data_IF_258734094473
#
_entry.id   IF_258734094473
#
_cell.length_a   1.000
_cell.length_b   1.000
_cell.length_c   1.000
_cell.angle_alpha   90.00
_cell.angle_beta   90.00
_cell.angle_gamma   90.00
#
_symmetry.space_group_name_H-M   'P 1'
#
loop_
_entity.id
_entity.type
_entity.pdbx_description
1 polymer ?
#
# COMPACT_ATOMS: atom_id res chain seq x y z
N UNK A 1 3.10 17.85 4.29
CA UNK A 1 3.31 16.87 5.22
C UNK A 1 4.67 16.46 4.96
N UNK A 2 4.96 15.52 3.42
CA UNK A 2 5.74 14.73 3.15
C UNK A 2 6.58 15.78 2.50
N UNK A 3 6.59 16.70 1.49
CA UNK A 3 7.35 17.87 1.50
C UNK A 3 8.12 18.31 2.78
N UNK A 4 7.37 18.62 3.72
CA UNK A 4 8.50 19.04 5.10
C UNK A 4 9.80 17.97 5.03
N UNK A 5 9.63 16.81 5.54
CA UNK A 5 11.05 16.12 5.24
C UNK A 5 11.81 16.00 4.30
N UNK A 6 11.43 16.37 3.11
CA UNK A 6 11.92 16.04 1.78
C UNK A 6 12.79 17.43 1.96
N UNK A 7 12.27 18.46 2.34
CA UNK A 7 13.38 19.87 2.25
C UNK A 7 14.65 19.99 3.54
N UNK A 8 14.20 18.80 4.42
CA UNK A 8 15.63 18.29 5.90
C UNK A 8 16.83 17.50 4.18
N UNK A 9 16.55 17.36 3.44
CA UNK A 9 17.92 16.82 2.66
C UNK A 9 18.20 17.22 1.66
N UNK A 10 19.24 16.95 0.94
CA UNK A 10 20.41 17.54 0.09
C UNK A 10 18.98 17.82 -0.53
N UNK A 11 19.25 19.17 -1.34
CA UNK A 11 18.81 19.89 -2.65
C UNK A 11 19.52 18.99 -3.93
N UNK A 12 18.69 18.58 -4.62
CA UNK A 12 19.27 17.69 -5.76
C UNK A 12 19.25 18.58 -7.66
N UNK A 13 17.91 19.99 -7.25
CA UNK A 13 17.81 20.53 -8.43
C UNK A 13 16.40 20.85 -8.59
N UNK A 14 15.86 21.33 -9.87
CA UNK A 14 14.94 21.87 -9.95
C UNK A 14 14.50 21.44 -11.39
N UNK A 15 13.31 21.27 -11.65
CA UNK A 15 12.67 20.37 -13.24
C UNK A 15 11.21 20.98 -12.90
N UNK A 16 10.87 21.72 -14.09
CA UNK A 16 9.48 22.49 -13.80
C UNK A 16 8.98 23.16 -13.19
N UNK A 17 9.73 23.98 -12.58
CA UNK A 17 9.10 24.59 -10.98
C UNK A 17 9.27 24.11 -10.21
N UNK A 18 9.54 22.55 -10.35
CA UNK A 18 9.08 22.37 -8.80
C UNK A 18 11.19 21.58 -7.94
N UNK A 19 11.14 22.14 -6.74
CA UNK A 19 12.66 21.86 -6.21
C UNK A 19 12.17 20.19 -5.65
N UNK A 20 13.75 19.56 -6.22
CA UNK A 20 13.76 18.14 -5.65
C UNK A 20 14.78 18.24 -4.29
N UNK A 21 14.55 17.45 -3.60
CA UNK A 21 15.40 16.94 -2.39
C UNK A 21 15.24 15.17 -2.45
N UNK A 22 16.48 14.99 -2.20
CA UNK A 22 17.15 13.48 -1.07
C UNK A 22 16.58 13.51 -0.34
N UNK A 23 15.96 12.47 -0.03
CA UNK A 23 15.32 11.78 1.37
C UNK A 23 16.49 11.88 2.14
N UNK A 24 16.05 12.64 3.63
CA UNK A 24 16.84 13.10 4.46
C UNK A 24 17.62 11.47 5.28
N UNK A 25 18.56 12.02 5.69
CA UNK A 25 19.75 10.58 6.08
C UNK A 25 19.30 10.26 7.08
N UNK A 26 19.47 9.10 8.30
CA UNK A 26 18.84 9.17 9.41
C UNK A 26 19.43 10.10 10.55
N UNK A 27 21.02 9.98 10.47
CA UNK A 27 21.54 11.34 10.98
C UNK A 27 20.91 12.80 10.54
N UNK A 28 20.64 13.13 9.67
CA UNK A 28 19.59 14.23 9.76
C UNK A 28 18.43 14.70 9.90
N UNK A 29 17.82 12.98 9.89
CA UNK A 29 16.45 12.93 10.96
C UNK A 29 16.40 12.93 12.73
N UNK A 30 17.27 12.50 12.75
CA UNK A 30 17.78 12.39 14.34
C UNK A 30 18.18 13.82 14.67
N UNK A 31 18.46 14.77 14.32
CA UNK A 31 18.64 15.75 14.08
C UNK A 31 17.36 17.06 15.06
N UNK A 32 16.49 16.51 13.75
CA UNK A 32 15.34 17.40 13.22
C UNK A 32 14.41 17.18 14.67
N UNK A 33 13.68 18.39 15.74
CA UNK A 33 12.83 18.15 16.74
C UNK A 33 11.67 17.73 16.71
N UNK A 34 11.11 16.93 17.80
CA UNK A 34 9.47 16.99 17.54
C UNK A 34 8.94 17.69 17.54
N UNK A 35 9.21 18.99 18.21
CA UNK A 35 8.68 20.43 17.89
C UNK A 35 8.26 20.59 16.84
N UNK A 36 9.29 20.66 16.12
CA UNK A 36 9.36 21.17 14.52
C UNK A 36 8.44 19.96 13.66
N UNK A 37 8.57 19.16 13.74
CA UNK A 37 7.46 18.05 13.07
C UNK A 37 5.99 18.29 13.44
N UNK A 38 5.41 18.72 14.74
CA UNK A 38 4.24 18.80 15.02
C UNK A 38 4.16 20.34 14.46
N UNK A 39 4.62 21.12 14.38
CA UNK A 39 4.36 22.58 13.83
C UNK A 39 4.57 22.13 12.50
N UNK A 40 4.72 21.18 11.61
CA UNK A 40 4.93 20.57 10.01
C UNK A 40 3.51 20.00 10.17
N UNK A 41 2.56 19.40 11.10
CA UNK A 41 1.72 18.61 11.03
C UNK A 41 1.47 17.90 11.15
N UNK A 42 2.52 17.06 11.72
CA UNK A 42 2.82 15.69 11.71
C UNK A 42 2.01 14.73 12.77
N UNK A 43 1.35 15.75 14.09
CA UNK A 43 0.90 15.50 14.87
C UNK A 43 1.64 14.23 15.79
N UNK A 44 1.02 13.29 16.46
CA UNK A 44 1.43 12.54 17.13
C UNK A 44 2.44 11.54 16.67
N UNK A 45 2.53 11.33 15.23
CA UNK A 45 3.79 10.60 14.13
C UNK A 45 4.88 11.41 14.49
N UNK A 46 5.10 12.49 14.94
CA UNK A 46 6.36 13.21 15.01
C UNK A 46 7.20 12.53 16.07
N UNK A 47 7.05 12.05 16.59
CA UNK A 47 7.55 11.67 18.06
C UNK A 47 7.93 9.86 17.69
N UNK A 48 7.21 9.66 16.77
CA UNK A 48 7.77 8.48 16.10
C UNK A 48 8.84 8.42 15.30
N UNK A 49 8.56 9.28 14.33
CA UNK A 49 9.69 9.68 13.18
C UNK A 49 10.78 10.03 14.16
N UNK A 50 10.88 11.27 14.80
CA UNK A 50 12.20 11.62 15.68
C UNK A 50 13.22 9.93 16.09
N UNK A 51 12.05 9.08 16.87
CA UNK A 51 12.44 7.75 18.03
C UNK A 51 12.91 7.67 17.18
N UNK A 52 12.48 7.09 15.96
CA UNK A 52 12.77 6.21 14.92
C UNK A 52 14.27 6.56 14.33
N UNK A 53 14.51 7.20 13.87
CA UNK A 53 15.79 8.03 13.86
C UNK A 53 16.63 7.65 14.63
N UNK A 54 16.40 8.16 15.57
CA UNK A 54 17.31 7.52 16.57
C UNK A 54 17.78 6.50 17.23
N UNK A 55 16.79 5.54 17.08
CA UNK A 55 16.58 4.07 17.35
C UNK A 55 17.72 3.57 16.73
N UNK A 56 17.37 4.11 15.06
CA UNK A 56 18.24 3.83 13.33
C UNK A 56 19.77 4.09 13.83
N UNK A 57 19.90 5.33 14.18
CA UNK A 57 21.44 5.46 14.30
C UNK A 57 22.22 4.59 15.76
N UNK A 58 21.11 4.61 16.64
CA UNK A 58 21.84 3.67 17.69
C UNK A 58 22.14 2.26 17.21
N UNK A 59 21.68 1.69 16.83
CA UNK A 59 21.65 0.54 16.01
C UNK A 59 23.72 0.39 15.95
N UNK A 60 24.07 -1.29 16.24
CA UNK A 60 25.43 -1.53 15.95
C UNK A 60 26.16 -1.60 14.15
N UNK A 61 26.35 -0.39 14.04
CA UNK A 61 27.44 -0.55 12.77
C UNK A 61 26.14 0.35 11.72
N UNK A 62 24.99 1.38 12.35
CA UNK A 62 24.37 1.98 11.82
C UNK A 62 23.01 1.31 11.54
N UNK A 63 22.15 2.78 11.11
CA UNK A 63 20.78 2.35 10.68
C UNK A 63 20.57 1.32 9.84
N UNK A 64 21.40 1.95 8.50
CA UNK A 64 21.52 1.41 6.69
C UNK A 64 21.65 0.02 7.14
N UNK A 65 23.21 -0.49 7.54
CA UNK A 65 23.48 -1.58 7.46
C UNK A 65 22.05 -2.75 8.20
N UNK A 66 22.04 -2.01 9.33
CA UNK A 66 20.87 -2.57 10.39
C UNK A 66 19.57 -3.11 9.45
N UNK A 67 19.03 -2.37 8.62
CA UNK A 67 18.17 -2.54 7.85
C UNK A 67 18.32 -3.24 6.71
N UNK A 68 19.17 -3.07 5.95
CA UNK A 68 20.14 -4.23 4.86
C UNK A 68 19.40 -5.48 5.60
N UNK A 69 20.55 -5.52 6.52
CA UNK A 69 20.45 -6.90 7.20
C UNK A 69 19.34 -7.68 7.43
N UNK A 70 18.07 -6.82 7.32
CA UNK A 70 16.80 -7.29 7.44
C UNK A 70 16.23 -8.36 6.04
N UNK A 71 17.24 -8.01 5.01
CA UNK A 71 16.90 -8.46 3.53
C UNK A 71 17.13 -9.93 3.95
N UNK A 72 18.10 -10.17 4.81
CA UNK A 72 18.68 -12.10 4.45
C UNK A 72 17.81 -12.46 5.94
N UNK A 73 16.83 -12.10 6.47
CA UNK A 73 15.98 -12.29 7.66
C UNK A 73 14.42 -13.41 7.00
N UNK A 74 13.88 -14.04 7.84
CA UNK A 74 12.63 -14.55 7.12
C UNK A 74 11.39 -13.66 7.76
N UNK A 75 10.88 -13.75 6.68
CA UNK A 75 9.64 -12.80 7.50
C UNK A 75 8.98 -12.57 8.63
N UNK A 76 8.82 -13.60 9.36
CA UNK A 76 8.55 -13.30 11.37
C UNK A 76 9.29 -12.40 12.12
N UNK A 77 10.62 -12.83 11.80
CA UNK A 77 11.85 -11.91 12.12
C UNK A 77 12.40 -10.16 11.66
N UNK A 78 12.22 -10.61 10.80
CA UNK A 78 11.79 -9.27 9.94
C UNK A 78 10.39 -8.38 10.38
N UNK A 79 9.58 -8.66 10.96
CA UNK A 79 8.28 -8.33 11.34
C UNK A 79 8.37 -7.62 12.56
N UNK A 80 8.98 -9.03 13.68
CA UNK A 80 9.75 -8.99 15.23
C UNK A 80 10.67 -7.92 14.91
N UNK A 81 11.46 -7.63 14.17
CA UNK A 81 12.57 -6.76 14.57
C UNK A 81 12.21 -5.16 14.28
N UNK A 82 11.36 -5.05 13.05
CA UNK A 82 10.24 -3.87 12.16
C UNK A 82 9.89 -2.94 13.55
N UNK A 83 9.32 -4.22 13.98
CA UNK A 83 8.34 -3.96 15.65
C UNK A 83 9.11 -3.21 16.66
N UNK A 84 10.30 -3.19 16.53
CA UNK A 84 11.10 -2.76 17.89
C UNK A 84 11.10 -1.15 17.90
N UNK A 85 10.88 -0.65 16.43
CA UNK A 85 10.79 0.48 16.36
C UNK A 85 9.51 1.75 16.51
N UNK A 86 9.93 2.69 17.27
CA UNK A 86 8.41 3.73 17.53
C UNK A 86 7.71 3.96 16.21
N UNK A 87 6.24 3.57 16.78
CA UNK A 87 5.32 3.78 15.73
C UNK A 87 5.00 3.15 15.05
N UNK A 88 6.03 1.63 14.88
CA UNK A 88 6.03 0.57 13.49
C UNK A 88 5.08 -0.44 14.55
N UNK A 89 3.80 -0.92 13.62
CA UNK A 89 3.13 -2.51 14.38
C UNK A 89 3.26 -3.32 12.86
N UNK A 90 2.56 -4.61 12.89
CA UNK A 90 2.90 -5.14 12.40
C UNK A 90 2.30 -4.97 10.77
N UNK A 91 1.30 -4.50 10.67
CA UNK A 91 1.09 -3.81 9.45
C UNK A 91 1.83 -2.80 8.17
N UNK A 92 2.84 -1.89 9.39
CA UNK A 92 3.67 -0.83 8.82
C UNK A 92 5.10 -1.98 8.50
N UNK A 93 5.38 -2.85 9.47
CA UNK A 93 6.29 -3.43 9.46
C UNK A 93 6.37 -4.13 8.01
N UNK A 94 5.29 -4.95 7.51
CA UNK A 94 4.96 -5.85 6.36
C UNK A 94 4.45 -4.78 5.23
N UNK A 95 4.56 -3.62 5.29
CA UNK A 95 4.68 -2.38 4.59
C UNK A 95 6.15 -2.65 3.70
N UNK A 96 6.73 -2.08 5.05
CA UNK A 96 8.47 -2.46 4.59
C UNK A 96 8.83 -3.70 4.22
N UNK A 97 8.44 -4.57 4.72
CA UNK A 97 8.99 -5.72 4.28
C UNK A 97 8.70 -6.31 2.81
N UNK A 98 6.87 -5.80 2.22
CA UNK A 98 6.86 -6.03 0.61
C UNK A 98 7.43 -5.37 -0.10
N UNK A 99 7.48 -3.63 0.21
CA UNK A 99 8.15 -2.74 -0.67
C UNK A 99 9.25 -2.53 -0.76
N UNK A 100 10.45 -2.73 0.53
CA UNK A 100 11.62 -2.62 0.81
C UNK A 100 12.70 -3.77 0.85
N UNK A 101 12.22 -4.74 1.47
CA UNK A 101 12.69 -5.67 2.14
C UNK A 101 12.51 -7.18 1.31
N UNK A 102 12.45 -7.18 -0.12
CA UNK A 102 12.47 -8.59 -1.04
C UNK A 102 10.85 -9.37 -0.59
N UNK A 103 10.71 -9.28 0.75
CA UNK A 103 10.09 -9.80 1.11
C UNK A 103 8.20 -10.05 0.39
N UNK A 104 8.17 -10.85 -0.63
CA UNK A 104 7.09 -10.52 -2.07
C UNK A 104 5.49 -10.83 -1.09
N UNK A 105 5.53 -12.13 -0.24
CA UNK A 105 4.40 -13.05 0.24
C UNK A 105 3.96 -12.01 1.11
N UNK A 106 4.46 -10.65 1.84
CA UNK A 106 4.43 -9.80 3.32
C UNK A 106 2.65 -9.86 2.85
N UNK A 107 1.97 -9.49 3.89
CA UNK A 107 0.40 -9.03 3.29
C UNK A 107 0.30 -7.63 4.80
N UNK A 108 0.28 -6.98 4.20
CA UNK A 108 0.10 -5.98 5.34
C UNK A 108 -1.21 -5.47 5.65
N UNK A 109 -1.61 -6.24 6.25
CA UNK A 109 -3.20 -6.48 6.46
C UNK A 109 -3.65 -5.34 7.70
N UNK A 110 -4.97 -4.57 6.88
CA UNK A 110 -5.74 -2.85 7.01
C UNK A 110 -7.03 -3.10 7.23
N UNK A 111 -7.62 -2.18 7.02
CA UNK A 111 -9.17 -2.44 7.00
C UNK A 111 -9.41 -2.24 5.71
N UNK A 112 -8.62 -2.07 4.46
CA UNK A 112 -9.10 -2.28 2.98
C UNK A 112 -9.00 -3.47 2.86
N UNK A 113 -7.64 -4.18 3.24
CA UNK A 113 -7.08 -5.80 3.00
C UNK A 113 -8.40 -6.88 3.79
N UNK A 114 -8.86 -6.24 5.20
CA UNK A 114 -9.75 -6.86 6.04
C UNK A 114 -11.13 -6.88 4.79
N UNK A 115 -11.60 -5.53 4.42
CA UNK A 115 -12.44 -5.58 3.63
C UNK A 115 -12.69 -6.61 2.01
N UNK A 116 -11.45 -7.10 1.51
CA UNK A 116 -11.49 -7.98 0.65
C UNK A 116 -11.46 -9.07 1.10
N UNK A 117 -10.48 -9.46 2.22
CA UNK A 117 -10.53 -10.90 3.09
C UNK A 117 -11.97 -11.11 3.24
N UNK A 118 -13.09 -10.20 4.25
CA UNK A 118 -14.53 -10.81 4.59
C UNK A 118 -15.07 -11.03 3.31
N UNK A 119 -14.79 -9.92 2.30
CA UNK A 119 -15.59 -10.43 1.15
C UNK A 119 -15.41 -11.47 0.21
N UNK A 120 -14.15 -12.31 -0.01
CA UNK A 120 -13.82 -13.24 -1.18
C UNK A 120 -13.35 -14.42 -0.39
N UNK A 121 -12.43 -14.35 0.90
CA UNK A 121 -11.72 -14.93 1.33
C UNK A 121 -12.38 -15.75 2.65
N UNK A 122 -13.51 -15.22 3.16
CA UNK A 122 -14.16 -14.99 4.59
C UNK A 122 -15.61 -14.22 4.97
N UNK A 123 -16.36 -14.90 3.92
CA UNK A 123 -17.71 -14.43 4.28
C UNK A 123 -18.52 -13.83 5.45
N UNK A 124 -18.34 -15.21 6.22
CA UNK A 124 -18.55 -15.98 7.88
C UNK A 124 -18.20 -14.32 8.38
N UNK A 125 -16.73 -13.97 7.82
CA UNK A 125 -16.42 -12.75 9.39
C UNK A 125 -16.80 -11.42 9.01
N UNK A 126 -17.69 -11.28 7.89
CA UNK A 126 -17.93 -10.20 7.50
C UNK A 126 -18.88 -9.54 8.83
N UNK A 127 -18.76 -8.41 8.71
CA UNK A 127 -19.37 -7.35 10.01
C UNK A 127 -18.27 -7.42 11.19
N UNK A 128 -17.41 -8.44 11.76
CA UNK A 128 -16.82 -8.76 12.45
C UNK A 128 -15.58 -7.31 12.92
N UNK A 129 -15.32 -7.22 13.80
CA UNK A 129 -13.56 -6.60 13.79
C UNK A 129 -12.07 -6.75 13.38
N UNK A 130 -11.46 -6.19 12.82
CA UNK A 130 -10.28 -7.34 12.49
C UNK A 130 -9.17 -6.88 13.90
N UNK A 131 -8.80 -8.46 14.13
CA UNK A 131 -8.05 -8.53 15.66
C UNK A 131 -6.52 -8.48 14.75
N UNK A 132 -5.62 -8.78 16.19
CA UNK A 132 -4.58 -9.31 15.57
C UNK A 132 -4.11 -10.84 15.16
N UNK A 133 -5.03 -11.48 15.80
CA UNK A 133 -5.23 -13.25 15.65
C UNK A 133 -5.85 -13.38 14.48
N UNK A 134 -6.97 -12.81 14.27
CA UNK A 134 -7.76 -12.34 13.02
C UNK A 134 -6.72 -11.90 11.64
N UNK A 135 -5.87 -10.96 11.84
CA UNK A 135 -4.67 -10.27 10.82
C UNK A 135 -3.62 -11.49 10.71
N UNK A 136 -3.06 -12.28 11.26
CA UNK A 136 -2.35 -13.56 11.23
C UNK A 136 -3.05 -14.36 9.79
N UNK A 137 -4.39 -14.75 10.33
CA UNK A 137 -5.34 -15.71 9.75
C UNK A 137 -5.34 -15.32 8.07
N UNK A 138 -6.14 -13.60 8.00
CA UNK A 138 -6.22 -13.49 6.78
C UNK A 138 -4.61 -13.36 5.78
N UNK A 139 -3.64 -13.01 6.40
CA UNK A 139 -2.30 -13.26 5.57
C UNK A 139 -2.07 -14.59 5.60
N UNK A 140 -2.18 -15.52 5.93
CA UNK A 140 -2.40 -16.81 5.94
C UNK A 140 -2.77 -17.32 4.41
N UNK A 141 -3.94 -16.85 4.48
CA UNK A 141 -4.96 -17.21 3.61
C UNK A 141 -4.40 -16.47 2.22
N UNK A 142 -4.21 -14.92 1.89
CA UNK A 142 -3.84 -14.41 0.56
C UNK A 142 -2.24 -15.36 0.44
N UNK A 143 -1.20 -15.70 1.64
CA UNK A 143 -0.32 -16.79 1.21
C UNK A 143 -0.53 -17.79 0.67
N UNK A 144 -1.70 -18.89 1.01
CA UNK A 144 -2.40 -19.76 0.17
C UNK A 144 -2.92 -19.46 -0.95
N UNK A 145 -3.49 -18.79 -1.03
CA UNK A 145 -4.37 -18.41 -2.33
C UNK A 145 -3.33 -17.90 -3.26
N UNK A 146 -2.23 -17.19 -3.03
CA UNK A 146 -1.31 -16.52 -4.66
C UNK A 146 0.03 -16.62 -4.22
N UNK A 147 0.22 -17.83 -3.24
CA UNK A 147 1.64 -17.97 -3.31
C UNK A 147 2.67 -17.01 -3.13
N UNK A 148 3.95 -17.19 -3.27
CA UNK A 148 5.43 -16.29 -3.22
C UNK A 148 4.88 -15.04 -3.69
N UNK A 149 4.18 -14.61 -4.18
CA UNK A 149 3.93 -13.15 -4.99
C UNK A 149 2.68 -12.35 -4.17
N UNK A 150 1.80 -13.30 -3.35
CA UNK A 150 0.41 -12.87 -2.86
C UNK A 150 0.11 -10.79 -1.97
N UNK A 151 1.71 -10.45 -1.77
CA UNK A 151 1.72 -9.09 -1.25
C UNK A 151 1.49 -8.16 -2.55
N UNK A 152 1.98 -8.14 -3.53
CA UNK A 152 1.39 -8.17 -5.02
C UNK A 152 0.58 -8.08 -5.74
N UNK A 153 -0.10 -9.45 -5.30
CA UNK A 153 -1.62 -9.96 -5.73
C UNK A 153 -2.88 -8.71 -5.13
N UNK A 154 -1.79 -8.77 -3.72
CA UNK A 154 -2.97 -8.34 -2.41
C UNK A 154 -2.90 -6.72 -2.76
N UNK A 155 -1.51 -6.17 -3.60
CA UNK A 155 -1.23 -4.73 -4.10
C UNK A 155 -2.47 -4.13 -4.67
N UNK A 156 -2.32 -5.36 -6.42
CA UNK A 156 -3.17 -5.31 -7.02
C UNK A 156 -4.64 -5.24 -6.74
N UNK A 157 -5.17 -5.78 -5.70
CA UNK A 157 -7.16 -5.78 -5.36
C UNK A 157 -7.02 -4.67 -4.48
N UNK A 158 -6.10 -4.14 -3.90
CA UNK A 158 -5.82 -3.12 -3.31
C UNK A 158 -6.20 -1.73 -4.09
N UNK A 159 -5.51 -1.19 -5.18
CA UNK A 159 -5.57 -0.46 -6.34
C UNK A 159 -6.87 -0.50 -7.05
N UNK A 160 -7.71 -1.61 -7.53
CA UNK A 160 -9.00 -2.13 -7.90
C UNK A 160 -10.01 -1.13 -6.47
N UNK A 161 -9.67 -1.56 -5.70
CA UNK A 161 -10.57 -1.09 -4.37
C UNK A 161 -11.06 0.77 -4.41
N UNK A 162 -9.70 1.50 -4.98
CA UNK A 162 -9.98 2.73 -4.79
C UNK A 162 -10.52 3.47 -5.62
N UNK A 163 -11.57 4.23 -5.22
CA UNK A 163 -12.11 5.15 -5.82
C UNK A 163 -12.54 5.67 -7.02
N UNK A 164 -11.08 6.11 -7.80
CA UNK A 164 -10.99 6.15 -8.77
C UNK A 164 -10.88 5.55 -10.23
N UNK A 165 -10.60 4.50 -9.87
CA UNK A 165 -10.30 2.80 -10.47
C UNK A 165 -11.53 2.11 -10.49
N UNK A 166 -12.54 2.40 -9.55
CA UNK A 166 -14.45 1.95 -9.72
C UNK A 166 -15.13 2.40 -10.56
N UNK A 167 -14.82 3.62 -11.08
CA UNK A 167 -15.23 4.80 -11.55
C UNK A 167 -14.72 4.24 -13.32
N UNK A 168 -13.81 3.76 -13.64
CA UNK A 168 -13.06 3.71 -14.99
C UNK A 168 -13.59 2.37 -15.01
N UNK A 169 -13.86 1.26 -14.33
CA UNK A 169 -14.57 -0.17 -14.65
C UNK A 169 -16.05 0.09 -14.82
N UNK A 170 -16.85 0.83 -14.13
CA UNK A 170 -18.23 0.89 -14.20
C UNK A 170 -18.34 1.83 -15.90
N UNK A 171 -17.71 2.32 -16.39
CA UNK A 171 -16.96 3.39 -17.48
C UNK A 171 -16.97 1.90 -18.87
N UNK A 172 -15.67 1.09 -18.25
CA UNK A 172 -15.79 0.11 -19.39
C UNK A 172 -16.90 -0.88 -19.90
N UNK A 173 -17.39 -1.18 -18.65
CA UNK A 173 -18.45 -2.45 -18.54
C UNK A 173 -19.99 -1.56 -19.54
N UNK A 174 -19.54 -0.28 -18.82
CA UNK A 174 -21.23 0.29 -19.75
C UNK A 174 -21.42 0.22 -20.63
N UNK A 175 -19.51 0.56 -21.65
CA UNK A 175 -19.69 0.69 -22.97
C UNK A 175 -19.69 -0.58 -23.63
N UNK A 176 -19.60 -1.83 -23.27
CA UNK A 176 -19.38 -2.85 -23.89
C UNK A 176 -21.24 -3.75 -24.08
N UNK A 177 -21.97 -2.98 -23.36
CA UNK A 177 -23.19 -3.36 -24.02
C UNK A 177 -24.17 -2.16 -24.79
N UNK A 178 -24.12 -2.90 -25.79
CA UNK A 178 -25.23 -2.61 -27.19
C UNK A 178 -24.72 -2.81 -28.99
N UNK A 179 -24.50 -4.05 -28.75
CA UNK A 179 -24.78 -4.62 -30.24
C UNK A 179 -26.34 -4.81 -30.61
N UNK A 180 -27.76 -3.98 -30.88
CA UNK A 180 -28.78 -4.77 -31.28
C UNK A 180 -28.75 -5.47 -32.38
N UNK A 181 -29.22 -6.67 -32.43
CA UNK A 181 -29.44 -7.63 -33.32
C UNK A 181 -30.49 -7.07 -34.67
N UNK A 182 -29.88 -6.31 -35.44
CA UNK A 182 -31.07 -5.72 -36.97
C UNK A 182 -31.88 -6.95 -37.18
N UNK A 183 -33.24 -6.35 -37.00
CA UNK A 183 -34.25 -7.06 -37.51
C UNK A 183 -34.53 -6.72 -39.05
N UNK A 184 -34.25 -7.98 -39.58
CA UNK A 184 -34.47 -7.38 -41.55
C UNK A 184 -36.18 -7.74 -41.87
N UNK A 185 -36.28 -6.43 -42.12
CA UNK A 185 -37.73 -6.20 -42.53
C UNK A 185 -37.71 -6.81 -43.94
N UNK A 186 -38.87 -7.76 -43.51
CA UNK A 186 -39.56 -8.46 -45.10
C UNK A 186 -40.57 -7.59 -45.33
N UNK A 187 -40.38 -7.37 -46.75
CA UNK A 187 -41.74 -6.45 -47.18
C UNK A 187 -41.86 -7.20 -48.40
N UNK A 188 -43.02 -7.45 -48.49
CA UNK A 188 -44.19 -7.82 -49.32
C UNK A 188 -45.15 -6.80 -49.13
N UNK A 189 -46.23 -6.10 -49.84
CA UNK A 189 -46.78 -6.55 -51.23
C UNK A 189 -46.80 -5.28 -52.23
N UNK A 190 -46.77 -5.48 -53.59
CA UNK A 190 -48.25 -5.37 -54.57
C UNK A 190 -47.83 -5.10 -55.59
N UNK A 191 -48.32 -5.91 -56.33
CA UNK A 191 -48.36 -5.66 -58.10
C UNK A 191 -49.52 -4.90 -58.23
N UNK A 192 -49.36 -4.58 -59.72
CA UNK A 192 -50.24 -4.43 -60.77
C UNK A 192 -49.85 -3.17 -62.35
N UNK A 193 -49.87 -3.91 -63.10
CA UNK A 193 -50.32 -3.34 -64.39
C UNK A 193 -50.13 -2.34 -64.99
N UNK A 194 -49.28 -2.75 -66.42
CA UNK A 194 -49.51 -2.17 -67.69
C UNK A 194 -48.21 -2.62 -68.25
#
# INVERSE_FOLDING_TARGET
MVWTLAGYGERLGEVGGFVFHRFPTIERLARVSEQELREAGFGYRAKYIVGTARELQAKPGGGEKWLASLRERELPEVIEALCTLPGVGPKVAACIALFSLDQNHAIPVDTHVWKVATQYLFPELAGKSLTPKLSVVVADAFVTRFGSYAGWAQNVLFIGQLPSQKLVVAEVTSDSGTTKPTKRKRGGDHVENM
#
